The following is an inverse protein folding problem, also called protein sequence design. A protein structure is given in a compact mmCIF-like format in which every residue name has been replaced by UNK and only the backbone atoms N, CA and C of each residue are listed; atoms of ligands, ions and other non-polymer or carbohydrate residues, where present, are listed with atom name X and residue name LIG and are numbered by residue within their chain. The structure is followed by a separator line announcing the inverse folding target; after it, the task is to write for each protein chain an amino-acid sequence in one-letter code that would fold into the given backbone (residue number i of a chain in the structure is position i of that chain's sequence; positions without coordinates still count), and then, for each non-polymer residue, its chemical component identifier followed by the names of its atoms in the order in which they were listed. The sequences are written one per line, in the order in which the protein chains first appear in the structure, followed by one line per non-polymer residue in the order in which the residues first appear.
data_IF_240910738508
#
_entry.id   IF_240910738508
#
_cell.length_a   1.000
_cell.length_b   1.000
_cell.length_c   1.000
_cell.angle_alpha   90.00
_cell.angle_beta   90.00
_cell.angle_gamma   90.00
#
_symmetry.space_group_name_H-M   'P 1'
#
loop_
_entity.id
_entity.type
_entity.pdbx_description
1 polymer ?
#
# COMPACT_ATOMS: atom_id res chain seq x y z
N UNK A 1 -5.15 -10.39 2.78
CA UNK A 1 -6.16 -11.14 1.25
C UNK A 1 -4.69 -10.14 0.40
N UNK A 2 -5.14 -8.53 0.29
CA UNK A 2 -4.38 -7.71 -0.18
C UNK A 2 -2.52 -8.36 -0.71
N UNK A 3 -2.00 -8.38 0.73
CA UNK A 3 -0.81 -9.35 0.43
C UNK A 3 -0.72 -10.64 -0.60
N UNK A 4 -1.50 -11.55 -0.36
CA UNK A 4 -1.39 -12.09 -1.56
C UNK A 4 -2.05 -12.22 -3.20
N UNK A 5 -2.94 -10.52 -3.48
CA UNK A 5 -3.06 -10.29 -4.46
C UNK A 5 -1.77 -9.77 -5.09
N UNK A 6 -1.07 -8.92 -4.24
CA UNK A 6 0.20 -8.31 -4.54
C UNK A 6 1.39 -9.10 -4.96
N UNK A 7 1.47 -10.50 -4.04
CA UNK A 7 2.67 -11.42 -4.55
C UNK A 7 2.08 -12.16 -6.05
N UNK A 8 1.20 -12.06 -5.98
CA UNK A 8 0.56 -13.20 -7.71
C UNK A 8 0.59 -11.81 -8.42
N UNK A 9 0.34 -10.75 -8.39
CA UNK A 9 1.07 -9.29 -9.55
C UNK A 9 2.42 -9.38 -9.85
N UNK A 10 3.15 -9.48 -8.58
CA UNK A 10 4.39 -9.87 -9.34
C UNK A 10 5.26 -11.02 -9.23
N UNK A 11 4.47 -12.07 -9.23
CA UNK A 11 5.13 -13.56 -9.85
C UNK A 11 4.35 -13.14 -11.83
N UNK A 12 3.11 -12.50 -11.81
CA UNK A 12 2.53 -12.17 -13.28
C UNK A 12 3.74 -11.26 -14.18
N UNK A 13 3.98 -10.46 -12.98
CA UNK A 13 5.19 -8.93 -13.73
C UNK A 13 6.26 -10.01 -14.60
N UNK A 14 6.67 -10.88 -13.57
CA UNK A 14 7.93 -11.56 -13.56
C UNK A 14 7.96 -12.68 -14.51
N UNK A 15 7.03 -13.40 -14.85
CA UNK A 15 6.55 -14.15 -15.61
C UNK A 15 6.05 -13.26 -17.41
N UNK A 16 5.69 -12.79 -17.28
CA UNK A 16 5.86 -11.68 -18.58
C UNK A 16 7.27 -11.16 -19.21
N UNK A 17 7.88 -10.90 -18.27
CA UNK A 17 9.22 -10.29 -18.26
C UNK A 17 10.24 -11.59 -18.44
N UNK A 18 9.98 -12.70 -17.55
CA UNK A 18 10.42 -14.08 -18.57
C UNK A 18 10.12 -14.49 -19.99
N UNK A 19 8.70 -14.12 -20.69
CA UNK A 19 8.35 -14.37 -21.74
C UNK A 19 8.78 -13.23 -22.74
N UNK A 20 9.29 -12.24 -22.19
CA UNK A 20 9.66 -10.95 -23.36
C UNK A 20 8.12 -10.14 -23.54
N UNK A 21 7.11 -10.51 -23.09
CA UNK A 21 6.04 -9.60 -23.22
C UNK A 21 6.22 -8.35 -22.86
N UNK A 22 6.36 -7.40 -23.52
CA UNK A 22 6.82 -5.83 -22.71
C UNK A 22 5.29 -5.06 -22.90
N UNK A 23 4.58 -5.77 -23.64
CA UNK A 23 2.86 -5.30 -23.58
C UNK A 23 2.13 -5.05 -21.95
N UNK A 24 2.50 -6.54 -21.62
CA UNK A 24 1.48 -7.29 -20.10
C UNK A 24 2.73 -6.49 -19.11
N UNK A 25 3.69 -6.39 -19.26
CA UNK A 25 4.26 -5.40 -18.38
C UNK A 25 4.34 -4.09 -17.98
N UNK A 26 3.90 -3.73 -19.23
CA UNK A 26 3.38 -2.11 -19.02
C UNK A 26 2.06 -2.27 -18.89
N UNK A 27 1.14 -2.84 -19.14
CA UNK A 27 -0.42 -2.86 -18.94
C UNK A 27 -0.05 -3.18 -16.85
N UNK A 28 0.55 -4.01 -16.75
CA UNK A 28 0.64 -4.23 -15.16
C UNK A 28 1.60 -3.40 -14.23
N UNK A 29 2.21 -2.84 -14.77
CA UNK A 29 2.96 -1.92 -14.32
C UNK A 29 2.15 -0.29 -14.05
N UNK A 30 1.47 0.30 -15.77
CA UNK A 30 1.08 1.30 -15.18
C UNK A 30 -0.80 1.35 -14.61
N UNK A 31 -1.33 -0.41 -14.66
CA UNK A 31 -2.68 -0.02 -13.96
C UNK A 31 -2.50 -0.64 -12.18
N UNK A 32 -1.85 -1.65 -12.04
CA UNK A 32 -1.82 -2.37 -11.01
C UNK A 32 -0.61 -2.18 -10.14
N UNK A 33 0.59 -2.01 -10.52
CA UNK A 33 1.85 -1.89 -9.57
C UNK A 33 1.45 -0.10 -9.19
N UNK A 34 1.61 0.86 -9.99
CA UNK A 34 0.85 2.66 -8.74
C UNK A 34 0.23 2.48 -7.93
N UNK A 35 -1.20 1.74 -8.34
CA UNK A 35 -2.60 1.52 -7.23
C UNK A 35 -1.35 0.37 -6.18
N UNK A 36 -0.75 0.14 -6.06
CA UNK A 36 0.19 -1.24 -4.84
C UNK A 36 1.31 -0.30 -4.27
N UNK A 37 1.30 0.48 -4.32
CA UNK A 37 2.03 1.39 -3.56
C UNK A 37 1.06 2.42 -3.00
N UNK A 38 0.23 2.72 -3.24
CA UNK A 38 -0.57 3.30 -2.30
C UNK A 38 -0.92 2.33 -1.41
N UNK A 39 -1.13 1.12 -1.80
CA UNK A 39 -1.27 0.20 -0.61
C UNK A 39 -0.62 -0.35 0.42
N UNK A 40 0.69 -0.41 -0.25
CA UNK A 40 1.53 -0.22 0.82
C UNK A 40 2.25 0.60 1.79
N UNK A 41 1.70 1.66 1.36
CA UNK A 41 1.29 2.93 1.91
C UNK A 41 0.15 3.26 3.43
N UNK A 42 -0.49 2.39 3.14
CA UNK A 42 -1.84 2.33 4.13
C UNK A 42 -1.67 0.61 4.70
N UNK A 43 -0.40 -0.40 4.21
CA UNK A 43 -0.05 -1.62 4.81
C UNK A 43 0.70 -1.22 6.27
N UNK A 44 1.38 -0.31 5.54
CA UNK A 44 2.43 0.67 6.13
C UNK A 44 1.82 1.66 7.71
N UNK A 45 1.39 2.17 7.49
CA UNK A 45 0.42 2.90 8.46
C UNK A 45 -0.38 2.00 9.42
N UNK A 46 -0.99 1.08 8.94
CA UNK A 46 -1.45 0.06 9.74
C UNK A 46 -0.50 -0.83 11.06
N UNK A 47 1.02 -1.03 10.24
CA UNK A 47 1.79 -1.41 10.85
C UNK A 47 2.34 -0.21 11.77
N UNK A 48 2.05 0.45 11.41
CA UNK A 48 2.69 1.71 12.46
C UNK A 48 1.48 1.88 13.41
N UNK A 49 0.41 1.66 13.21
CA UNK A 49 -0.54 1.86 14.16
C UNK A 49 -0.58 0.45 14.98
N UNK A 50 -0.68 -0.49 14.64
CA UNK A 50 0.12 -1.82 15.27
C UNK A 50 1.12 -1.54 16.50
N UNK A 51 2.15 -1.34 16.16
CA UNK A 51 3.59 -0.86 16.76
C UNK A 51 3.37 0.07 17.96
N UNK A 52 2.25 0.93 17.54
CA UNK A 52 2.02 2.04 19.18
C UNK A 52 1.10 1.78 19.78
N UNK A 53 0.51 0.71 19.31
CA UNK A 53 -0.15 -0.09 20.33
C UNK A 53 -1.64 0.00 20.06
N UNK A 54 -2.14 0.33 19.24
CA UNK A 54 -3.39 0.21 18.74
C UNK A 54 -4.09 -1.54 18.40
N UNK A 55 -5.26 -1.25 18.67
CA UNK A 55 -6.47 -0.63 19.50
C UNK A 55 -6.36 -0.44 20.71
N UNK A 56 -5.43 -1.53 21.75
CA UNK A 56 -5.56 -1.07 22.88
C UNK A 56 -4.84 0.23 23.95
N UNK A 57 -4.67 1.04 23.10
CA UNK A 57 -4.25 2.17 23.92
C UNK A 57 -4.32 3.27 22.62
N UNK A 58 -6.25 3.89 22.83
CA UNK A 58 -6.94 5.37 22.27
C UNK A 58 -6.05 6.28 22.06
N UNK A 59 -5.17 6.22 22.61
CA UNK A 59 -4.41 7.63 22.59
C UNK A 59 -3.16 7.57 21.28
N UNK A 60 -3.01 6.24 20.56
CA UNK A 60 -1.76 6.21 19.72
C UNK A 60 -3.19 5.93 18.44
N UNK A 61 -4.39 5.79 18.36
CA UNK A 61 -5.04 5.97 17.25
C UNK A 61 -5.26 7.65 16.85
N UNK A 62 -6.05 7.86 18.23
CA UNK A 62 -5.74 9.51 17.87
C UNK A 62 -4.46 10.69 17.53
N UNK A 63 -3.48 10.25 17.87
CA UNK A 63 -1.72 10.46 17.69
C UNK A 63 -1.75 9.72 16.13
N UNK A 64 -2.30 9.10 15.32
CA UNK A 64 -1.58 8.73 14.32
C UNK A 64 -2.56 9.22 13.73
N UNK A 65 -4.25 9.53 13.76
CA UNK A 65 -5.14 10.24 12.75
C UNK A 65 -4.67 12.08 12.95
N UNK A 66 -3.76 12.59 13.49
CA UNK A 66 -3.52 14.01 13.70
C UNK A 66 -2.50 14.28 13.19
N UNK A 67 -1.61 13.32 12.89
CA UNK A 67 -0.24 13.31 12.60
C UNK A 67 0.03 12.68 11.34
N UNK A 68 -0.79 11.31 10.75
CA UNK A 68 -0.93 11.13 9.51
C UNK A 68 -1.74 11.04 8.27
N UNK A 69 -3.16 11.14 8.94
CA UNK A 69 -4.26 11.44 8.28
C UNK A 69 -4.68 13.29 8.47
N UNK A 70 -4.28 13.90 9.44
CA UNK A 70 -4.73 15.46 9.65
C UNK A 70 -3.91 16.06 8.96
N UNK A 71 -3.28 16.01 7.79
CA UNK A 71 -1.98 17.26 6.81
C UNK A 71 -3.12 17.16 5.91
N UNK A 72 -4.58 16.54 6.07
CA UNK A 72 -6.14 17.09 4.53
C UNK A 72 -6.53 18.21 4.77
N UNK A 73 -6.55 18.55 6.10
CA UNK A 73 -7.75 19.30 6.44
C UNK A 73 -6.55 21.08 6.36
N UNK A 74 -5.52 21.48 6.14
CA UNK A 74 -5.23 22.75 6.50
C UNK A 74 -4.46 23.68 5.08
N UNK A 75 -5.97 23.21 3.72
CA UNK A 75 -6.40 23.84 2.77
C UNK A 75 -7.06 24.37 3.10
N UNK A 76 -7.30 25.72 3.58
CA UNK A 76 -8.90 26.62 3.70
C UNK A 76 -7.64 27.97 3.22
#
# INVERSE_FOLDING_TARGET
MEKSVNQSLLELHKLATDKNDPHLCDFIETHYLNEQVKFKELGDHVTNLRKVGAPESGMAEYLFDKHTLGDSDNES
#
